data_IF_420543918829
#
_entry.id   IF_420543918829
#
_cell.length_a   1.000
_cell.length_b   1.000
_cell.length_c   1.000
_cell.angle_alpha   90.00
_cell.angle_beta   90.00
_cell.angle_gamma   90.00
#
_symmetry.space_group_name_H-M   'P 1'
#
loop_
_entity.id
_entity.type
_entity.pdbx_description
1 polymer ?
#
# COMPACT_ATOMS: atom_id res chain seq x y z
N UNK A 1 14.29 10.99 0.32
CA UNK A 1 13.39 9.59 -0.20
C UNK A 1 13.87 8.90 -1.20
N UNK A 2 13.90 7.78 -0.54
CA UNK A 2 14.36 6.40 -1.06
C UNK A 2 12.90 5.78 -2.15
N UNK A 3 12.24 6.79 -2.81
CA UNK A 3 11.02 5.72 -3.38
C UNK A 3 9.91 5.89 -2.55
N UNK A 4 8.73 5.51 -2.65
CA UNK A 4 7.94 5.28 -1.83
C UNK A 4 6.82 6.05 -0.79
N UNK A 5 7.05 6.88 -0.92
CA UNK A 5 6.96 8.03 0.51
C UNK A 5 5.81 8.01 0.28
N UNK A 6 5.07 7.85 -0.19
CA UNK A 6 3.41 7.77 -0.52
C UNK A 6 2.64 6.89 0.31
N UNK A 7 3.23 5.89 -0.41
CA UNK A 7 3.06 4.66 -0.07
C UNK A 7 3.20 3.93 1.77
N UNK A 8 4.26 4.69 1.70
CA UNK A 8 4.81 4.07 3.64
C UNK A 8 3.88 5.56 4.41
N UNK A 9 3.78 6.36 4.14
CA UNK A 9 3.07 7.56 4.76
C UNK A 9 1.62 7.35 5.12
N UNK A 10 0.69 6.36 3.75
CA UNK A 10 -0.28 5.81 3.92
C UNK A 10 -0.67 4.70 5.17
N UNK A 11 0.39 3.53 4.66
CA UNK A 11 0.36 2.43 5.68
C UNK A 11 0.79 2.53 7.21
N UNK A 12 1.49 3.54 7.28
CA UNK A 12 1.89 3.96 9.07
C UNK A 12 0.98 5.20 9.22
N UNK A 13 0.03 5.89 8.57
CA UNK A 13 -0.74 6.94 9.29
C UNK A 13 -1.73 5.67 9.69
N UNK A 14 -2.03 4.64 9.37
CA UNK A 14 -3.11 3.68 9.74
C UNK A 14 -2.67 3.38 10.93
N UNK A 15 -1.52 3.11 11.57
CA UNK A 15 -0.90 2.68 12.39
C UNK A 15 -1.24 3.62 13.53
N UNK A 16 -1.00 5.14 13.53
CA UNK A 16 -1.01 6.17 13.95
C UNK A 16 -2.38 6.49 14.37
N UNK A 17 -3.23 6.47 13.26
CA UNK A 17 -4.72 6.35 13.74
C UNK A 17 -5.32 5.16 14.60
N UNK A 18 -4.83 3.75 14.22
CA UNK A 18 -5.70 3.05 15.55
C UNK A 18 -4.91 2.95 16.25
N UNK A 19 -3.59 3.50 16.80
CA UNK A 19 -3.44 3.59 18.29
C UNK A 19 -4.28 4.70 18.75
N UNK A 20 -3.83 6.55 18.42
CA UNK A 20 -5.34 6.94 18.63
C UNK A 20 -6.71 6.69 19.13
N UNK A 21 -7.19 5.49 18.23
CA UNK A 21 -8.67 4.63 18.51
C UNK A 21 -8.10 3.91 19.93
N UNK A 22 -7.48 3.17 19.88
CA UNK A 22 -7.45 2.04 20.99
C UNK A 22 -6.95 2.70 22.08
N UNK A 23 -6.37 4.22 22.82
CA UNK A 23 -6.12 5.39 23.64
C UNK A 23 -7.88 5.45 23.64
N UNK A 24 -8.56 6.23 22.90
CA UNK A 24 -10.26 6.43 23.21
C UNK A 24 -10.34 5.91 23.29
N UNK A 25 -10.19 4.18 22.96
CA UNK A 25 -11.43 3.19 23.58
C UNK A 25 -11.07 2.86 25.25
N UNK A 26 -10.05 2.69 25.33
CA UNK A 26 -9.58 1.74 26.36
C UNK A 26 -9.84 3.52 27.68
N UNK A 27 -9.98 4.46 27.12
CA UNK A 27 -10.55 5.30 28.06
C UNK A 27 -11.74 5.48 28.07
N UNK A 28 -12.36 4.84 27.59
CA UNK A 28 -13.81 5.50 27.32
C UNK A 28 -14.70 6.38 26.70
N UNK A 29 -14.12 7.34 26.07
CA UNK A 29 -14.11 8.33 25.40
C UNK A 29 -14.96 7.85 23.74
N UNK A 30 -14.82 6.83 23.54
CA UNK A 30 -15.30 6.25 22.10
C UNK A 30 -15.79 5.05 22.77
N UNK A 31 -17.16 4.92 22.20
CA UNK A 31 -18.17 3.36 22.96
C UNK A 31 -17.74 2.24 22.26
N UNK A 32 -17.13 2.52 20.90
CA UNK A 32 -17.44 1.35 19.73
C UNK A 32 -16.58 2.09 19.03
N UNK A 33 -15.18 0.62 18.21
CA UNK A 33 -14.32 1.15 17.64
C UNK A 33 -14.77 1.20 16.39
N UNK A 34 -14.34 2.81 15.48
CA UNK A 34 -15.00 3.26 14.28
C UNK A 34 -14.31 2.63 12.94
N UNK A 35 -13.38 1.86 13.15
CA UNK A 35 -12.47 1.57 12.36
C UNK A 35 -12.83 -0.03 11.69
N UNK A 36 -13.51 -0.11 10.45
CA UNK A 36 -13.95 -0.94 9.87
C UNK A 36 -13.01 -2.38 9.50
N UNK A 37 -11.88 -1.39 8.86
CA UNK A 37 -11.06 -2.12 7.99
C UNK A 37 -10.00 -2.00 8.19
N UNK A 38 -8.12 -2.89 8.30
CA UNK A 38 -7.00 -1.90 7.98
C UNK A 38 -7.08 -1.66 6.69
N UNK A 39 -5.59 -0.43 5.85
CA UNK A 39 -5.53 0.30 5.29
C UNK A 39 -3.85 -0.10 5.25
N UNK A 40 -3.67 -0.64 3.94
CA UNK A 40 -2.25 -0.54 3.26
C UNK A 40 -2.19 0.04 1.98
N UNK A 41 -0.98 0.46 1.94
CA UNK A 41 -0.51 0.88 0.05
C UNK A 41 0.88 0.82 0.12
N UNK A 42 0.81 0.09 -1.42
CA UNK A 42 2.28 -0.05 -1.79
C UNK A 42 2.54 -0.05 -3.24
N UNK A 43 3.92 0.76 -3.75
CA UNK A 43 4.34 0.78 -5.52
C UNK A 43 4.65 -0.29 -5.63
N UNK A 44 4.00 -0.47 -7.05
CA UNK A 44 4.57 -1.43 -7.89
C UNK A 44 4.95 -1.35 -9.27
N UNK A 45 5.31 -1.71 -10.07
CA UNK A 45 6.39 -0.92 -11.25
C UNK A 45 6.87 -1.94 -12.33
N UNK A 46 7.25 -1.94 -13.54
CA UNK A 46 7.60 -2.56 -14.43
C UNK A 46 9.65 -2.24 -14.74
N UNK A 47 10.08 -2.63 -13.99
CA UNK A 47 11.51 -2.35 -14.16
C UNK A 47 12.58 -3.23 -15.22
N UNK A 48 12.99 -2.60 -16.97
CA UNK A 48 13.50 -3.93 -17.83
C UNK A 48 12.43 -4.83 -18.08
N UNK A 49 11.24 -4.65 -18.24
CA UNK A 49 10.38 -5.66 -18.71
C UNK A 49 9.53 -6.74 -17.46
N UNK A 50 10.23 -6.39 -16.10
CA UNK A 50 9.96 -7.12 -14.93
C UNK A 50 8.86 -6.35 -13.92
N UNK A 51 7.66 -7.07 -13.90
CA UNK A 51 7.06 -6.71 -12.69
C UNK A 51 7.79 -6.36 -11.41
N UNK A 52 7.57 -5.56 -10.59
CA UNK A 52 8.56 -5.12 -9.17
C UNK A 52 7.77 -4.92 -7.92
N UNK A 53 7.75 -4.95 -7.05
CA UNK A 53 7.42 -4.54 -5.87
C UNK A 53 8.06 -3.74 -5.01
N UNK A 54 7.58 -2.82 -4.37
CA UNK A 54 8.08 -1.69 -3.54
C UNK A 54 9.26 -0.93 -4.25
N UNK A 55 8.88 -0.21 -5.27
CA UNK A 55 10.34 -0.12 -6.10
C UNK A 55 11.23 1.49 -5.37
N UNK A 56 12.50 1.04 -5.40
CA UNK A 56 13.49 2.30 -4.58
C UNK A 56 13.66 3.28 -5.36
N UNK A 57 14.39 4.49 -4.98
CA UNK A 57 14.40 5.69 -6.17
C UNK A 57 15.30 5.28 -7.41
N UNK A 58 16.40 4.71 -7.65
CA UNK A 58 16.87 4.26 -8.86
C UNK A 58 15.87 3.71 -9.30
N UNK A 59 15.04 2.67 -8.72
CA UNK A 59 14.43 2.06 -10.19
C UNK A 59 13.02 2.61 -10.19
N UNK A 60 12.56 3.56 -9.41
CA UNK A 60 11.43 4.97 -9.45
C UNK A 60 11.82 5.79 -10.51
N UNK A 61 12.91 6.37 -10.81
CA UNK A 61 13.23 7.45 -11.37
C UNK A 61 13.79 6.75 -12.60
N UNK A 62 13.82 5.34 -13.17
CA UNK A 62 14.25 4.68 -14.49
C UNK A 62 12.98 3.79 -14.64
N UNK A 63 11.88 4.09 -13.65
CA UNK A 63 10.76 2.93 -14.41
C UNK A 63 9.92 3.30 -15.95
N UNK A 64 9.83 2.57 -16.89
CA UNK A 64 8.96 2.92 -17.94
C UNK A 64 7.03 3.08 -17.06
N UNK A 65 7.08 2.17 -15.58
CA UNK A 65 5.98 2.05 -15.19
C UNK A 65 5.21 2.55 -14.16
N UNK A 66 5.23 3.10 -12.94
CA UNK A 66 4.97 3.68 -12.00
C UNK A 66 3.55 3.56 -11.45
N UNK A 67 3.40 2.24 -10.59
CA UNK A 67 1.88 2.44 -10.15
C UNK A 67 1.83 2.34 -8.60
N UNK A 68 0.70 3.23 -7.79
CA UNK A 68 0.75 2.94 -6.63
C UNK A 68 -0.59 1.91 -6.51
N UNK A 69 -0.95 1.45 -5.16
CA UNK A 69 -1.60 0.66 -5.18
C UNK A 69 -2.38 0.52 -3.19
N UNK A 70 -3.97 1.07 -3.27
CA UNK A 70 -4.07 1.29 -1.57
C UNK A 70 -5.36 -0.15 -1.57
N UNK A 71 -4.81 -0.66 -0.45
CA UNK A 71 -6.70 -1.44 -0.38
C UNK A 71 -6.52 -1.82 1.01
N UNK A 72 -7.67 -2.32 1.36
CA UNK A 72 -8.45 -2.61 3.13
C UNK A 72 -7.71 -4.09 3.11
N UNK A 73 -7.57 -4.01 4.36
CA UNK A 73 -7.14 -5.59 4.80
C UNK A 73 -7.71 -7.10 4.51
N UNK A 74 -9.42 -6.51 3.80
CA UNK A 74 -9.92 -7.72 3.39
C UNK A 74 -9.74 -7.95 2.24
N UNK A 75 -8.84 -7.03 1.01
CA UNK A 75 -8.28 -7.04 -0.08
C UNK A 75 -9.57 -6.24 -0.98
N UNK A 76 -10.07 -5.12 -0.53
CA UNK A 76 -10.85 -4.06 -0.87
C UNK A 76 -10.09 -3.60 -1.92
N UNK A 77 -9.76 -2.77 -2.96
CA UNK A 77 -9.44 -2.05 -3.74
C UNK A 77 -10.21 -0.61 -3.25
N UNK A 78 -9.05 0.40 -2.64
CA UNK A 78 -9.88 1.57 -2.47
C UNK A 78 -9.51 2.58 -3.72
N UNK A 79 -7.98 2.80 -4.33
CA UNK A 79 -7.12 3.04 -5.10
C UNK A 79 -6.16 3.00 -5.89
N UNK A 80 -6.49 2.71 -6.96
CA UNK A 80 -5.55 2.30 -8.39
C UNK A 80 -4.85 3.24 -8.86
N UNK A 81 -3.88 3.29 -9.17
CA UNK A 81 -2.97 5.04 -9.99
C UNK A 81 -1.88 4.13 -10.60
N UNK A 82 -2.06 3.67 -11.69
CA UNK A 82 -0.82 3.69 -12.80
C UNK A 82 -0.22 4.44 -13.53
N UNK A 83 0.42 4.93 -13.86
CA UNK A 83 1.01 5.76 -15.13
C UNK A 83 2.26 4.98 -16.15
N UNK A 84 2.28 5.08 -17.08
CA UNK A 84 2.92 4.45 -18.13
C UNK A 84 3.67 5.78 -18.33
N UNK A 85 4.92 5.91 -18.20
CA UNK A 85 6.07 7.04 -18.45
C UNK A 85 6.66 6.87 -19.53
N UNK A 86 6.58 5.59 -19.81
CA UNK A 86 7.30 5.32 -21.24
C UNK A 86 6.57 4.80 -22.34
N UNK A 87 6.56 3.21 -22.25
CA UNK A 87 5.84 2.60 -23.06
C UNK A 87 4.27 2.51 -22.39
N UNK A 88 3.82 1.92 -22.91
CA UNK A 88 2.40 1.75 -22.20
C UNK A 88 1.91 0.11 -21.89
N UNK A 89 1.65 -0.08 -20.83
CA UNK A 89 1.23 -1.77 -20.15
C UNK A 89 0.56 -2.18 -20.85
N UNK A 90 0.05 -3.63 -21.25
CA UNK A 90 -0.66 -4.19 -21.29
C UNK A 90 -1.72 -4.47 -20.26
N UNK A 91 -2.99 -5.08 -21.17
CA UNK A 91 -3.63 -5.98 -19.45
C UNK A 91 -2.63 -7.03 -18.89
N UNK A 92 -2.38 -7.67 -19.04
CA UNK A 92 -1.61 -8.89 -18.93
C UNK A 92 -0.56 -8.66 -17.60
N UNK A 93 0.46 -7.47 -17.80
CA UNK A 93 1.10 -6.33 -17.47
C UNK A 93 0.17 -5.93 -16.22
N UNK A 94 -1.03 -5.21 -16.65
CA UNK A 94 -1.65 -4.53 -15.15
C UNK A 94 -1.98 -5.25 -14.14
N UNK A 95 -2.48 -6.62 -14.57
CA UNK A 95 -2.92 -7.66 -13.48
C UNK A 95 -1.56 -8.08 -12.66
N UNK A 96 -0.83 -8.44 -13.30
CA UNK A 96 0.68 -8.93 -12.68
C UNK A 96 0.91 -8.07 -11.38
N UNK A 97 0.92 -6.83 -11.98
CA UNK A 97 1.59 -5.55 -10.90
C UNK A 97 0.19 -5.87 -9.74
N UNK A 98 -0.50 -5.86 -10.52
CA UNK A 98 -1.96 -5.98 -8.93
C UNK A 98 -1.73 -6.76 -7.88
N UNK A 99 -1.79 -8.41 -8.75
CA UNK A 99 -1.47 -9.57 -7.79
C UNK A 99 0.09 -9.27 -7.13
N UNK A 100 1.29 -8.48 -7.37
CA UNK A 100 1.92 -8.00 -6.55
C UNK A 100 2.18 -7.24 -5.67
N UNK A 101 0.92 -6.39 -5.94
CA UNK A 101 0.51 -5.00 -4.77
C UNK A 101 -0.24 -5.60 -3.80
N UNK A 102 -1.03 -6.77 -4.63
CA UNK A 102 -2.58 -7.64 -3.36
C UNK A 102 -1.42 -8.42 -2.48
N UNK A 103 -0.19 -9.18 -3.00
CA UNK A 103 0.38 -9.60 -1.95
C UNK A 103 1.50 -8.80 -0.86
N UNK A 104 1.72 -7.83 -1.48
CA UNK A 104 2.55 -7.09 -0.88
C UNK A 104 1.49 -5.95 0.58
N UNK A 105 0.68 -5.73 -0.56
CA UNK A 105 -0.42 -5.43 0.75
C UNK A 105 -0.54 -6.14 2.27
N UNK A 106 -1.13 -7.63 1.57
CA UNK A 106 -1.25 -8.51 2.73
C UNK A 106 -0.67 -8.52 4.00
N UNK A 107 0.68 -8.29 3.15
CA UNK A 107 2.33 -8.39 4.42
C UNK A 107 2.12 -7.51 5.13
N UNK A 108 2.12 -6.52 4.71
CA UNK A 108 2.01 -5.13 5.26
C UNK A 108 0.83 -5.15 6.57
N UNK A 109 -0.08 -5.65 5.91
CA UNK A 109 -1.80 -5.50 6.96
C UNK A 109 -0.88 -6.69 8.05
N UNK A 110 -0.31 -7.82 7.76
CA UNK A 110 0.34 -8.18 8.87
C UNK A 110 1.08 -7.91 9.69
N UNK A 111 1.80 -7.03 9.46
CA UNK A 111 2.95 -6.14 10.07
C UNK A 111 2.29 -5.14 11.01
N UNK A 112 1.57 -4.60 10.21
CA UNK A 112 0.79 -3.55 11.14
C UNK A 112 -0.55 -4.15 12.59
N UNK A 113 -0.65 -5.65 12.26
CA UNK A 113 -1.46 -6.01 13.18
C UNK A 113 0.06 -6.44 14.19
N UNK A 114 0.84 -7.02 13.74
CA UNK A 114 2.15 -7.45 14.83
C UNK A 114 2.65 -6.05 15.58
N UNK A 115 2.12 -4.70 15.13
CA UNK A 115 2.81 -3.82 16.20
C UNK A 115 1.57 -3.23 16.85
N UNK A 116 0.65 -4.00 17.42
CA UNK A 116 -0.12 -4.12 18.60
C UNK A 116 -0.48 -4.87 19.04
N UNK A 117 0.47 -5.95 19.26
CA UNK A 117 0.67 -6.98 19.81
C UNK A 117 1.93 -7.17 21.09
#
# INVERSE_FOLDING_TARGET
>A
ADGGTRTAAITGSYVAARDAINTLLANGTLKTDPIIDSVAAISVGIYQGVPVLDLDYPEDSSCDTDMNVVMTGKGGMIEVQGTAEGASFSRTELNALLDLAEQGIRELTQLQTKAFE
#
